data_IF_975016144675
#
_entry.id   IF_975016144675
#
_cell.length_a   1.000
_cell.length_b   1.000
_cell.length_c   1.000
_cell.angle_alpha   90.00
_cell.angle_beta   90.00
_cell.angle_gamma   90.00
#
_symmetry.space_group_name_H-M   'P 1'
#
loop_
_entity.id
_entity.type
_entity.pdbx_description
1 polymer ?
#
# COMPACT_ATOMS: atom_id res chain seq x y z
N UNK A 1 7.48 25.17 -19.55
CA UNK A 1 7.32 24.59 -20.91
C UNK A 1 7.67 23.29 -21.55
N UNK A 2 8.36 22.77 -20.45
CA UNK A 2 8.56 21.05 -21.33
C UNK A 2 7.81 19.82 -20.32
N UNK A 3 6.93 20.52 -19.87
CA UNK A 3 6.32 18.94 -18.83
C UNK A 3 4.93 19.44 -19.60
N UNK A 4 4.26 20.38 -20.56
CA UNK A 4 3.13 20.24 -20.67
C UNK A 4 3.04 19.45 -22.60
N UNK A 5 4.38 19.24 -22.95
CA UNK A 5 4.71 18.53 -24.53
C UNK A 5 4.45 17.06 -23.89
N UNK A 6 5.06 16.85 -22.49
CA UNK A 6 4.97 15.00 -22.23
C UNK A 6 3.39 14.80 -22.41
N UNK A 7 2.82 14.98 -21.07
CA UNK A 7 1.35 14.79 -21.47
C UNK A 7 0.15 14.35 -22.57
N UNK A 8 0.82 15.67 -23.10
CA UNK A 8 -0.19 15.44 -24.87
C UNK A 8 0.60 14.12 -25.73
N UNK A 9 1.55 14.03 -25.35
CA UNK A 9 2.44 12.89 -26.37
C UNK A 9 1.89 11.56 -25.59
N UNK A 10 1.55 11.43 -24.35
CA UNK A 10 1.16 10.64 -24.09
C UNK A 10 -0.39 10.14 -24.40
N UNK A 11 -1.21 11.22 -24.40
CA UNK A 11 -2.83 11.11 -23.97
C UNK A 11 -2.74 10.91 -25.88
N UNK A 12 -2.07 11.08 -26.79
CA UNK A 12 -2.35 10.88 -27.84
C UNK A 12 -1.88 9.34 -28.88
N UNK A 13 -0.84 9.11 -27.99
CA UNK A 13 -0.24 7.75 -27.89
C UNK A 13 -1.22 6.53 -27.46
N UNK A 14 -2.15 7.01 -26.26
CA UNK A 14 -2.82 6.02 -25.80
C UNK A 14 -3.94 5.84 -26.73
N UNK A 15 -4.67 7.02 -26.88
CA UNK A 15 -5.91 6.92 -28.04
C UNK A 15 -5.32 6.59 -28.99
N UNK A 16 -4.23 6.51 -30.19
CA UNK A 16 -3.66 6.05 -30.91
C UNK A 16 -3.88 4.45 -30.45
N UNK A 17 -3.31 3.77 -29.77
CA UNK A 17 -3.54 2.35 -29.10
C UNK A 17 -4.82 2.15 -28.89
N UNK A 18 -5.55 2.94 -28.68
CA UNK A 18 -7.01 2.39 -28.71
C UNK A 18 -7.70 2.39 -30.10
N UNK A 19 -7.61 3.20 -30.80
CA UNK A 19 -8.26 3.49 -32.32
C UNK A 19 -7.77 2.17 -33.09
N UNK A 20 -6.44 2.04 -33.03
CA UNK A 20 -5.46 0.64 -33.56
C UNK A 20 -6.11 -0.67 -32.86
N UNK A 21 -6.74 -0.65 -31.76
CA UNK A 21 -7.03 -2.17 -31.22
C UNK A 21 -8.53 -2.15 -31.67
N UNK A 22 -9.33 -0.77 -31.96
CA UNK A 22 -10.85 -1.05 -32.48
C UNK A 22 -10.70 -1.20 -34.03
N UNK A 23 -9.77 -1.43 -34.71
CA UNK A 23 -8.92 -1.55 -36.43
C UNK A 23 -8.97 -2.98 -36.38
N UNK A 24 -8.17 -3.49 -35.49
CA UNK A 24 -7.78 -4.89 -35.79
C UNK A 24 -8.92 -5.57 -35.63
N UNK A 25 -9.56 -4.80 -34.23
CA UNK A 25 -11.04 -6.18 -34.34
C UNK A 25 -12.09 -6.15 -35.33
N UNK A 26 -12.40 -4.77 -35.83
CA UNK A 26 -12.77 -4.48 -37.59
C UNK A 26 -12.62 -5.54 -38.13
N UNK A 27 -11.57 -5.68 -38.27
CA UNK A 27 -10.83 -6.23 -39.90
C UNK A 27 -10.59 -7.53 -39.31
N UNK A 28 -9.95 -8.26 -37.81
CA UNK A 28 -10.77 -9.26 -37.84
C UNK A 28 -11.86 -9.88 -37.84
N UNK A 29 -12.83 -9.25 -37.44
CA UNK A 29 -14.25 -9.81 -37.66
C UNK A 29 -14.98 -9.58 -39.01
N UNK A 30 -14.06 -8.51 -40.10
CA UNK A 30 -14.79 -8.97 -41.13
C UNK A 30 -13.81 -10.30 -41.90
N UNK A 31 -12.57 -10.55 -41.72
CA UNK A 31 -11.89 -11.66 -41.84
C UNK A 31 -12.87 -12.64 -42.16
N UNK A 32 -13.41 -12.97 -40.81
CA UNK A 32 -13.89 -14.09 -39.78
C UNK A 32 -15.51 -14.20 -40.47
N UNK A 33 -16.21 -12.90 -40.81
CA UNK A 33 -17.67 -13.07 -41.54
C UNK A 33 -16.99 -13.25 -42.81
N UNK A 34 -16.37 -12.70 -43.42
CA UNK A 34 -15.75 -13.52 -45.14
C UNK A 34 -15.50 -14.90 -45.14
N UNK A 35 -14.62 -15.84 -43.98
CA UNK A 35 -13.90 -16.88 -44.19
C UNK A 35 -15.10 -17.55 -43.79
N UNK A 36 -16.39 -17.13 -43.00
CA UNK A 36 -17.53 -18.00 -42.70
C UNK A 36 -18.18 -18.79 -43.59
N UNK A 37 -18.48 -18.30 -44.37
CA UNK A 37 -19.78 -19.26 -46.12
C UNK A 37 -18.71 -20.35 -46.41
N UNK A 38 -17.34 -20.14 -46.30
CA UNK A 38 -16.18 -21.27 -47.12
C UNK A 38 -16.29 -22.33 -46.09
N UNK A 39 -15.90 -22.00 -44.55
CA UNK A 39 -16.07 -22.82 -43.48
C UNK A 39 -17.02 -23.70 -43.47
N UNK A 40 -18.47 -23.01 -43.49
CA UNK A 40 -19.58 -23.66 -43.34
C UNK A 40 -19.56 -24.63 -44.28
N UNK A 41 -19.49 -24.42 -45.63
CA UNK A 41 -18.98 -25.33 -46.89
C UNK A 41 -18.10 -26.49 -46.52
N UNK A 42 -17.34 -26.07 -46.12
CA UNK A 42 -15.95 -27.50 -45.64
C UNK A 42 -16.78 -28.00 -44.46
N UNK A 43 -17.71 -27.25 -43.14
CA UNK A 43 -17.93 -27.95 -42.35
C UNK A 43 -19.15 -29.32 -42.95
N UNK A 44 -19.73 -28.37 -43.26
CA UNK A 44 -21.17 -29.16 -43.98
C UNK A 44 -20.81 -30.81 -44.57
N UNK A 45 -19.84 -30.47 -45.63
CA UNK A 45 -18.77 -31.53 -46.16
C UNK A 45 -18.04 -32.78 -45.51
N UNK A 46 -17.49 -31.95 -44.22
CA UNK A 46 -17.20 -32.89 -42.98
C UNK A 46 -18.19 -33.80 -42.33
N UNK A 47 -19.07 -32.69 -42.21
CA UNK A 47 -19.95 -33.74 -41.34
C UNK A 47 -21.03 -34.55 -41.87
N UNK A 48 -21.06 -34.34 -43.36
CA UNK A 48 -21.79 -35.56 -44.17
C UNK A 48 -21.06 -37.08 -44.17
N UNK A 49 -19.35 -36.79 -43.97
CA UNK A 49 -18.81 -37.85 -43.62
C UNK A 49 -18.49 -38.30 -42.04
N UNK A 50 -18.89 -37.62 -41.25
CA UNK A 50 -18.97 -38.14 -39.90
C UNK A 50 -20.22 -38.54 -39.68
N UNK A 51 -21.18 -38.50 -40.24
CA UNK A 51 -22.69 -38.84 -39.61
C UNK A 51 -22.64 -40.46 -40.64
N UNK A 52 -21.79 -40.83 -41.38
CA UNK A 52 -21.76 -41.87 -42.04
C UNK A 52 -20.92 -43.18 -40.82
N UNK A 53 -20.12 -42.57 -40.10
CA UNK A 53 -19.28 -43.29 -39.37
C UNK A 53 -19.64 -43.05 -37.79
N UNK A 54 -19.87 -44.59 -37.50
CA UNK A 54 -20.99 -44.17 -35.54
C UNK A 54 -19.74 -44.26 -35.04
N UNK A 55 -18.39 -43.89 -35.27
CA UNK A 55 -17.34 -44.00 -34.02
C UNK A 55 -16.97 -41.97 -34.19
N UNK A 56 -16.84 -41.99 -35.56
CA UNK A 56 -16.51 -40.49 -35.57
C UNK A 56 -17.24 -39.63 -35.20
N UNK A 57 -19.08 -40.05 -35.29
CA UNK A 57 -19.82 -38.98 -34.75
C UNK A 57 -19.91 -39.06 -32.69
N UNK A 58 -19.40 -39.92 -32.60
CA UNK A 58 -19.04 -40.42 -30.72
C UNK A 58 -18.00 -39.63 -30.39
N UNK A 59 -16.90 -39.40 -31.21
CA UNK A 59 -15.74 -38.73 -30.91
C UNK A 59 -15.75 -37.26 -31.30
N UNK A 60 -16.41 -36.51 -32.33
CA UNK A 60 -17.18 -35.65 -32.07
C UNK A 60 -18.13 -34.70 -31.41
N UNK A 61 -19.01 -35.89 -30.74
CA UNK A 61 -19.80 -35.13 -29.67
C UNK A 61 -19.14 -35.11 -28.46
N UNK A 62 -18.03 -36.06 -27.99
CA UNK A 62 -17.01 -36.11 -26.79
C UNK A 62 -16.01 -34.73 -26.71
N UNK A 63 -15.97 -34.47 -28.04
CA UNK A 63 -14.82 -33.22 -28.58
C UNK A 63 -15.65 -31.85 -28.27
N UNK A 64 -17.03 -31.95 -28.57
CA UNK A 64 -18.06 -30.91 -28.66
C UNK A 64 -18.57 -30.23 -27.23
N UNK A 65 -18.06 -31.14 -26.53
CA UNK A 65 -19.29 -31.35 -25.41
C UNK A 65 -17.76 -30.99 -24.46
N UNK A 66 -16.74 -31.14 -24.48
CA UNK A 66 -15.76 -30.98 -23.71
C UNK A 66 -14.95 -29.75 -23.77
N UNK A 67 -15.36 -29.04 -25.05
CA UNK A 67 -15.01 -27.61 -25.53
C UNK A 67 -16.54 -27.00 -24.97
N UNK A 68 -17.58 -27.49 -24.84
CA UNK A 68 -18.27 -26.18 -24.33
C UNK A 68 -18.02 -26.45 -22.70
N UNK A 69 -17.90 -27.72 -22.14
CA UNK A 69 -17.24 -27.03 -20.56
C UNK A 69 -16.44 -26.43 -21.00
N UNK A 70 -15.50 -26.98 -21.19
CA UNK A 70 -14.15 -25.99 -21.32
C UNK A 70 -14.67 -24.49 -21.34
N UNK A 71 -15.06 -23.87 -22.33
CA UNK A 71 -15.67 -22.78 -22.96
C UNK A 71 -16.58 -22.11 -21.48
N UNK A 72 -17.31 -22.99 -21.09
CA UNK A 72 -18.45 -22.52 -20.16
C UNK A 72 -18.06 -22.13 -18.87
N UNK A 73 -16.88 -22.85 -18.55
CA UNK A 73 -15.50 -22.62 -17.15
C UNK A 73 -14.86 -21.87 -17.33
N UNK A 74 -14.17 -21.43 -18.92
CA UNK A 74 -13.76 -19.93 -18.74
C UNK A 74 -15.01 -18.73 -18.60
N UNK A 75 -15.97 -18.54 -19.20
CA UNK A 75 -17.08 -18.10 -19.17
C UNK A 75 -16.94 -17.63 -18.04
N UNK A 76 -17.55 -18.69 -17.29
CA UNK A 76 -18.01 -18.27 -15.69
C UNK A 76 -16.94 -17.35 -14.78
N UNK A 77 -15.56 -18.52 -15.21
CA UNK A 77 -14.87 -17.90 -14.59
C UNK A 77 -14.13 -16.09 -14.66
N UNK A 78 -14.00 -16.13 -15.82
CA UNK A 78 -13.90 -14.78 -16.29
C UNK A 78 -15.05 -13.13 -15.61
N UNK A 79 -16.32 -13.80 -15.80
CA UNK A 79 -17.27 -13.18 -15.01
C UNK A 79 -16.82 -12.92 -13.75
N UNK A 80 -16.57 -14.00 -12.91
CA UNK A 80 -16.64 -13.93 -11.55
C UNK A 80 -15.57 -13.38 -10.89
N UNK A 81 -14.31 -13.23 -12.18
CA UNK A 81 -13.27 -12.61 -11.79
C UNK A 81 -13.27 -10.71 -12.22
N UNK A 82 -14.13 -10.39 -13.28
CA UNK A 82 -14.65 -9.08 -13.55
C UNK A 82 -15.44 -8.37 -12.17
N UNK A 83 -16.46 -9.59 -11.78
CA UNK A 83 -17.34 -9.08 -10.53
C UNK A 83 -16.27 -8.79 -9.32
N UNK A 84 -15.74 -9.44 -8.56
CA UNK A 84 -14.52 -9.22 -7.98
C UNK A 84 -13.77 -8.11 -7.82
N UNK A 85 -13.54 -8.17 -9.24
CA UNK A 85 -12.37 -6.61 -9.60
C UNK A 85 -12.92 -5.05 -9.61
N UNK A 86 -14.50 -5.68 -10.17
CA UNK A 86 -15.37 -4.30 -9.92
C UNK A 86 -15.40 -4.19 -8.54
N UNK A 87 -15.83 -5.10 -7.63
CA UNK A 87 -15.61 -4.86 -6.14
C UNK A 87 -14.70 -4.64 -5.68
N UNK A 88 -13.86 -4.50 -5.59
CA UNK A 88 -12.76 -4.78 -5.14
C UNK A 88 -12.30 -2.80 -5.70
N UNK A 89 -12.37 -2.43 -6.85
CA UNK A 89 -12.22 -1.15 -7.62
C UNK A 89 -12.89 -0.22 -6.67
N UNK A 90 -14.51 -0.35 -6.41
CA UNK A 90 -15.61 0.13 -5.86
C UNK A 90 -15.03 -0.06 -4.39
N UNK A 91 -14.31 -0.75 -3.66
CA UNK A 91 -13.80 -0.47 -2.45
C UNK A 91 -12.69 0.42 -2.31
N UNK A 92 -12.02 1.15 -3.43
CA UNK A 92 -10.66 1.41 -3.38
C UNK A 92 -9.35 1.26 -3.75
N UNK A 93 -9.65 -0.22 -3.75
CA UNK A 93 -8.42 -1.38 -3.76
C UNK A 93 -7.94 -1.20 -5.21
N UNK A 94 -6.64 -0.85 -5.43
CA UNK A 94 -6.32 -0.63 -6.54
C UNK A 94 -5.03 -1.23 -7.26
N UNK A 95 -4.54 -1.55 -6.21
CA UNK A 95 -3.24 -2.66 -5.68
C UNK A 95 -2.70 -3.46 -5.00
N UNK A 96 -2.98 -4.57 -5.20
CA UNK A 96 -1.98 -5.48 -3.80
C UNK A 96 -0.83 -6.05 -4.21
N UNK A 97 0.46 -6.12 -3.37
CA UNK A 97 1.59 -6.69 -3.66
C UNK A 97 1.57 -7.99 -1.80
N UNK A 98 1.24 -8.97 -2.58
CA UNK A 98 0.86 -10.24 -2.43
C UNK A 98 2.37 -10.35 -1.05
N UNK A 99 3.45 -10.09 -1.86
CA UNK A 99 4.90 -10.22 -1.14
C UNK A 99 5.57 -9.57 -1.66
N UNK A 100 6.71 -8.51 -0.66
CA UNK A 100 7.35 -7.25 -1.11
C UNK A 100 8.92 -8.21 -2.01
N UNK A 101 9.22 -8.68 -3.35
CA UNK A 101 9.79 -9.12 -4.12
C UNK A 101 11.15 -7.55 -4.74
N UNK A 102 12.07 -7.96 -4.21
CA UNK A 102 13.31 -6.71 -5.27
C UNK A 102 12.47 -5.77 -6.13
N UNK A 103 11.62 -6.96 -7.26
CA UNK A 103 10.81 -5.45 -8.23
C UNK A 103 10.05 -5.34 -7.55
N UNK A 104 9.08 -5.87 -7.19
CA UNK A 104 7.82 -4.70 -6.13
C UNK A 104 8.03 -4.02 -5.28
N UNK A 105 9.29 -4.00 -4.74
CA UNK A 105 9.79 -2.31 -3.92
C UNK A 105 10.31 -1.47 -4.43
N UNK A 106 10.93 -1.89 -5.84
CA UNK A 106 11.08 -0.82 -6.89
C UNK A 106 10.24 -0.12 -7.12
N UNK A 107 8.75 -0.79 -7.83
CA UNK A 107 7.53 -0.18 -8.21
C UNK A 107 7.07 0.42 -7.17
N UNK A 108 7.20 0.41 -5.93
CA UNK A 108 6.16 0.63 -4.71
C UNK A 108 7.28 1.92 -4.17
N UNK A 109 7.87 1.85 -4.06
CA UNK A 109 9.35 3.04 -4.26
C UNK A 109 8.71 4.39 -5.38
N UNK A 110 8.99 3.78 -6.44
CA UNK A 110 8.47 4.61 -7.53
C UNK A 110 7.17 5.18 -7.76
N UNK A 111 5.98 4.40 -7.69
CA UNK A 111 5.08 4.97 -6.94
C UNK A 111 4.59 5.86 -6.18
N UNK A 112 5.82 5.73 -4.52
CA UNK A 112 5.14 6.58 -3.81
C UNK A 112 6.24 7.67 -3.53
N UNK A 113 6.82 7.76 -4.53
CA UNK A 113 7.88 8.88 -4.65
C UNK A 113 6.78 9.74 -5.74
N UNK A 114 6.57 9.72 -6.55
CA UNK A 114 5.23 9.90 -8.05
C UNK A 114 4.17 10.72 -7.12
N UNK A 115 3.60 9.87 -6.28
CA UNK A 115 2.16 10.41 -5.21
C UNK A 115 2.78 11.58 -4.05
N UNK A 116 3.63 11.10 -3.91
CA UNK A 116 4.42 12.43 -2.29
C UNK A 116 4.99 13.18 -2.60
N UNK A 117 5.25 13.88 -3.95
CA UNK A 117 6.12 14.80 -4.36
C UNK A 117 5.75 16.07 -4.18
N UNK A 118 5.88 16.90 -3.54
CA UNK A 118 5.88 18.31 -3.10
C UNK A 118 4.39 18.14 -2.77
N UNK A 119 3.48 17.11 -1.40
CA UNK A 119 2.55 17.17 -0.49
C UNK A 119 2.95 16.90 1.02
N UNK A 120 1.87 17.37 1.56
CA UNK A 120 2.22 16.72 2.87
C UNK A 120 1.58 15.41 3.13
N UNK A 121 2.39 14.96 3.95
CA UNK A 121 2.26 13.06 3.83
C UNK A 121 1.94 12.49 5.38
N UNK A 122 1.17 11.53 5.47
CA UNK A 122 1.01 11.34 6.76
C UNK A 122 1.19 9.94 6.69
N UNK A 123 1.94 9.55 8.03
CA UNK A 123 2.69 7.99 8.01
C UNK A 123 1.92 7.61 9.57
N UNK A 124 1.63 6.65 9.66
CA UNK A 124 1.41 5.79 10.92
C UNK A 124 2.06 4.22 10.65
N UNK A 125 3.19 4.33 11.97
CA UNK A 125 4.07 3.32 12.33
C UNK A 125 4.36 2.54 13.00
N UNK A 126 5.13 1.92 13.22
CA UNK A 126 5.84 1.21 14.34
C UNK A 126 6.83 2.37 15.17
N UNK A 127 8.67 1.95 14.55
CA UNK A 127 9.61 3.19 14.98
C UNK A 127 9.99 4.14 13.86
N UNK A 128 9.22 3.77 12.37
CA UNK A 128 9.59 4.41 11.20
C UNK A 128 10.75 4.20 10.02
N UNK A 129 11.93 3.63 11.56
CA UNK A 129 13.10 3.20 10.61
C UNK A 129 13.01 2.34 9.20
N UNK A 130 12.56 1.45 9.29
CA UNK A 130 12.77 0.86 8.04
C UNK A 130 11.71 1.50 6.48
N UNK A 131 10.79 2.28 7.52
CA UNK A 131 10.01 3.56 6.36
C UNK A 131 10.67 4.44 5.68
N UNK A 132 11.60 5.48 6.25
CA UNK A 132 11.81 6.24 5.67
C UNK A 132 13.58 6.92 6.77
N UNK A 133 13.98 6.08 7.56
CA UNK A 133 15.41 6.09 7.77
C UNK A 133 16.66 5.45 7.04
N UNK A 134 15.82 4.35 7.12
CA UNK A 134 16.59 3.01 5.93
C UNK A 134 16.42 3.56 4.99
N UNK A 135 18.14 3.35 3.88
CA UNK A 135 18.25 3.99 2.61
C UNK A 135 17.33 3.29 1.71
N UNK A 136 16.85 2.06 1.71
CA UNK A 136 16.38 1.32 1.24
C UNK A 136 14.54 1.27 1.84
N UNK A 137 14.45 2.05 2.33
CA UNK A 137 12.55 2.14 3.00
C UNK A 137 12.45 3.04 1.78
N UNK A 138 10.82 2.31 1.81
CA UNK A 138 10.29 3.12 0.62
C UNK A 138 9.75 4.71 0.42
N UNK A 139 10.15 5.27 1.60
CA UNK A 139 9.42 7.01 2.01
C UNK A 139 11.22 7.73 2.37
N UNK A 140 12.10 7.01 1.91
CA UNK A 140 13.16 7.98 2.46
C UNK A 140 13.21 9.39 1.10
N UNK A 141 12.93 8.71 -0.14
CA UNK A 141 13.32 9.88 -1.13
C UNK A 141 11.94 10.45 -1.04
N UNK A 142 10.79 9.92 -0.54
CA UNK A 142 8.99 11.07 -0.36
C UNK A 142 9.53 12.24 0.44
N UNK A 143 10.55 11.95 1.39
CA UNK A 143 10.50 12.82 3.19
C UNK A 143 11.30 14.10 1.80
N UNK A 144 12.25 13.81 1.13
CA UNK A 144 13.60 14.95 0.65
C UNK A 144 12.65 15.54 -0.04
N UNK A 145 11.25 14.75 -0.55
CA UNK A 145 10.19 16.05 -1.96
C UNK A 145 8.89 16.54 -1.56
N UNK A 146 8.63 15.82 0.06
CA UNK A 146 7.50 16.47 0.58
C UNK A 146 7.52 17.97 0.58
N UNK A 147 6.46 18.37 1.16
CA UNK A 147 6.33 20.00 1.61
C UNK A 147 6.28 19.56 3.05
N UNK A 148 5.93 18.63 3.90
CA UNK A 148 5.45 18.41 4.81
C UNK A 148 5.12 17.09 5.06
N UNK A 149 5.30 16.19 6.85
CA UNK A 149 4.89 15.53 7.31
C UNK A 149 4.31 15.14 8.39
N UNK A 150 2.91 14.42 8.37
CA UNK A 150 2.41 14.09 9.61
C UNK A 150 2.59 12.88 10.20
N UNK A 151 3.44 12.78 11.10
CA UNK A 151 4.07 11.20 11.97
C UNK A 151 3.66 10.97 12.65
N UNK A 152 3.00 9.41 13.50
CA UNK A 152 2.62 9.07 14.42
C UNK A 152 3.13 7.72 14.00
N UNK A 153 4.00 7.55 15.58
CA UNK A 153 4.87 6.61 15.94
C UNK A 153 4.72 6.30 17.09
N UNK A 154 5.10 4.98 17.40
CA UNK A 154 5.05 4.16 18.51
C UNK A 154 5.92 4.86 20.10
N UNK A 155 5.36 5.48 20.62
CA UNK A 155 6.19 5.64 21.92
C UNK A 155 7.02 4.65 22.55
N UNK A 156 8.27 4.88 22.42
CA UNK A 156 8.82 3.67 23.21
C UNK A 156 9.15 3.01 24.28
N UNK A 157 8.58 4.34 25.19
CA UNK A 157 8.72 3.93 26.68
C UNK A 157 7.50 3.58 27.14
N UNK A 158 5.99 3.31 26.13
CA UNK A 158 5.39 2.75 26.51
C UNK A 158 5.23 1.54 27.34
N UNK A 159 4.52 0.70 28.03
CA UNK A 159 4.18 -0.17 28.52
C UNK A 159 3.77 -1.11 27.44
N UNK A 160 3.01 -1.00 26.36
CA UNK A 160 2.41 -1.70 25.08
C UNK A 160 3.71 -1.94 23.86
N UNK A 161 4.57 -0.98 23.76
CA UNK A 161 5.88 -1.17 22.96
C UNK A 161 6.64 -2.04 23.55
N UNK A 162 6.82 -2.27 24.88
CA UNK A 162 8.05 -3.19 25.71
C UNK A 162 6.91 -4.45 25.33
N UNK A 163 5.15 -4.90 25.37
CA UNK A 163 4.91 -5.92 25.20
C UNK A 163 4.60 -6.36 23.80
N UNK A 164 4.88 -5.26 23.15
CA UNK A 164 4.68 -6.00 21.41
C UNK A 164 6.23 -6.36 21.03
N UNK A 165 7.34 -5.77 21.68
CA UNK A 165 8.56 -6.77 20.91
C UNK A 165 8.79 -7.64 21.87
N UNK A 166 8.29 -8.03 23.05
CA UNK A 166 8.18 -9.51 23.43
C UNK A 166 7.48 -10.08 22.47
N UNK A 167 6.78 -9.49 22.36
CA UNK A 167 5.46 -10.56 21.90
C UNK A 167 5.80 -11.02 20.42
N UNK A 168 6.97 -10.14 19.66
CA UNK A 168 7.14 -10.68 18.14
C UNK A 168 8.74 -11.63 18.44
N UNK A 169 8.94 -11.94 19.74
CA UNK A 169 9.63 -13.41 19.65
C UNK A 169 11.27 -13.22 18.55
N UNK A 170 11.67 -11.87 18.75
CA UNK A 170 12.66 -11.77 17.55
C UNK A 170 13.78 -11.92 18.65
N UNK A 171 14.95 -12.45 18.51
CA UNK A 171 15.81 -12.48 19.25
C UNK A 171 16.64 -11.40 18.83
N UNK A 172 16.71 -11.01 17.63
CA UNK A 172 17.39 -9.75 16.88
C UNK A 172 16.85 -8.48 17.22
N UNK A 173 15.83 -8.47 18.06
CA UNK A 173 15.24 -6.79 18.55
C UNK A 173 14.64 -6.94 19.53
N UNK A 174 15.66 -6.13 20.51
CA UNK A 174 15.42 -5.78 22.01
C UNK A 174 14.69 -4.63 21.81
N UNK A 175 14.15 -4.22 23.35
CA UNK A 175 13.65 -2.77 23.14
C UNK A 175 14.77 -1.81 23.29
N UNK A 176 15.54 -2.07 23.58
CA UNK A 176 17.03 -1.45 23.14
C UNK A 176 16.86 -0.82 21.53
N UNK A 177 17.18 -2.06 20.79
CA UNK A 177 17.39 -1.51 19.28
C UNK A 177 16.05 -0.38 19.17
N UNK A 178 14.67 -1.02 19.66
CA UNK A 178 13.72 -0.05 19.34
C UNK A 178 13.64 1.39 19.47
N UNK A 179 13.87 1.20 20.68
CA UNK A 179 14.68 3.01 21.54
C UNK A 179 15.34 3.57 20.20
N UNK A 180 16.52 2.64 20.13
CA UNK A 180 17.47 3.76 18.90
C UNK A 180 17.28 4.00 17.61
N UNK A 181 16.28 2.60 17.27
CA UNK A 181 15.30 3.17 15.77
C UNK A 181 14.79 4.10 16.13
N UNK A 182 13.87 4.30 16.83
CA UNK A 182 12.62 5.80 16.84
C UNK A 182 13.65 7.15 17.34
N UNK A 183 14.84 6.66 18.31
CA UNK A 183 15.33 7.98 18.20
C UNK A 183 16.36 8.47 16.86
N UNK A 184 16.48 7.24 15.82
CA UNK A 184 17.45 7.54 14.68
C UNK A 184 15.92 8.41 13.33
N UNK A 185 15.22 8.01 13.82
CA UNK A 185 14.02 8.40 13.12
C UNK A 185 13.54 9.71 13.46
N UNK A 186 13.33 9.97 14.83
CA UNK A 186 13.67 11.48 15.31
C UNK A 186 14.31 12.20 14.98
N UNK A 187 15.80 11.85 14.87
CA UNK A 187 16.88 13.01 14.23
C UNK A 187 16.98 13.19 12.68
N UNK A 188 16.04 12.23 12.00
CA UNK A 188 15.96 12.36 10.97
C UNK A 188 14.75 13.61 10.57
N UNK A 189 13.58 13.79 11.58
CA UNK A 189 12.02 14.88 11.23
C UNK A 189 12.94 15.77 11.78
N UNK A 190 13.97 15.86 13.02
CA UNK A 190 14.74 16.87 13.42
C UNK A 190 15.34 17.75 11.73
N UNK A 191 16.05 16.99 11.12
CA UNK A 191 16.93 17.84 10.22
C UNK A 191 16.12 17.78 8.97
N UNK A 192 14.62 17.22 9.23
CA UNK A 192 13.66 18.11 7.81
C UNK A 192 13.15 19.30 8.49
N UNK A 193 13.13 19.18 9.72
CA UNK A 193 11.92 20.15 10.20
C UNK A 193 13.59 21.44 9.84
N UNK A 194 14.72 21.69 10.35
CA UNK A 194 15.80 22.24 9.94
C UNK A 194 15.84 22.65 8.92
N UNK A 195 15.46 21.66 7.54
CA UNK A 195 15.63 22.43 5.97
C UNK A 195 14.01 23.39 6.12
N UNK A 196 13.07 23.22 7.08
CA UNK A 196 12.52 24.47 6.32
C UNK A 196 10.85 23.83 6.00
N UNK A 197 10.91 22.40 6.45
CA UNK A 197 9.87 21.64 6.40
C UNK A 197 8.53 21.79 7.37
N UNK A 198 7.64 21.88 6.84
CA UNK A 198 6.09 21.26 8.07
C UNK A 198 6.62 19.83 8.48
N UNK A 199 7.17 19.24 9.74
CA UNK A 199 7.16 18.30 9.90
C UNK A 199 6.51 18.10 11.06
N UNK A 200 5.56 17.20 11.91
CA UNK A 200 4.92 17.21 12.95
C UNK A 200 5.03 15.35 13.27
N UNK A 201 5.46 15.47 14.60
CA UNK A 201 5.53 14.33 15.35
C UNK A 201 5.05 13.71 16.18
N UNK A 202 3.62 13.01 16.40
CA UNK A 202 2.95 12.43 17.70
C UNK A 202 3.58 11.15 18.18
N UNK A 203 3.81 10.62 19.60
CA UNK A 203 4.12 9.42 19.92
C UNK A 203 2.97 8.69 20.36
N UNK A 204 2.69 7.68 20.27
CA UNK A 204 1.05 6.73 20.95
C UNK A 204 1.99 5.64 21.56
N UNK A 205 0.95 5.26 22.35
CA UNK A 205 1.48 4.23 23.87
C UNK A 205 0.43 3.07 23.77
N UNK A 206 -0.07 2.61 22.43
CA UNK A 206 -1.18 1.29 21.91
C UNK A 206 -0.21 0.45 21.17
N UNK A 207 -0.32 -0.69 21.07
CA UNK A 207 0.26 -1.87 20.02
C UNK A 207 -0.36 -1.04 19.10
N UNK A 208 0.59 -1.07 17.30
CA UNK A 208 0.29 -0.48 16.30
C UNK A 208 -0.20 -1.45 15.45
N UNK A 209 -1.54 -1.07 15.23
CA UNK A 209 -2.66 -2.12 14.07
C UNK A 209 -1.96 -2.67 13.20
N UNK A 210 -1.66 -1.18 11.74
CA UNK A 210 -1.64 -1.11 10.95
C UNK A 210 -0.46 0.13 10.95
N UNK A 211 0.80 -0.71 9.21
CA UNK A 211 1.79 0.54 9.22
C UNK A 211 0.85 1.02 7.97
N UNK A 212 0.32 2.23 7.67
CA UNK A 212 -0.24 3.05 6.94
C UNK A 212 0.57 4.26 6.49
N UNK A 213 0.64 4.87 4.84
CA UNK A 213 0.90 5.97 4.27
C UNK A 213 0.27 6.46 4.06
N UNK A 214 -0.33 7.59 3.92
CA UNK A 214 -0.98 8.63 2.84
C UNK A 214 -0.36 9.37 1.84
N UNK A 215 -0.20 9.73 0.66
CA UNK A 215 0.53 10.26 0.06
C UNK A 215 -0.60 10.65 -0.70
N UNK A 216 -1.68 11.76 -0.91
CA UNK A 216 -2.25 12.51 -1.73
C UNK A 216 -3.68 11.73 -2.00
N UNK A 217 -4.64 11.65 -2.90
CA UNK A 217 -5.72 10.60 -2.91
C UNK A 217 -4.91 9.11 -2.93
N UNK A 218 -3.99 8.87 -2.52
CA UNK A 218 -3.04 7.36 -2.23
C UNK A 218 -3.28 6.64 -0.70
N UNK A 219 -2.87 5.27 -0.59
CA UNK A 219 -2.93 5.24 0.77
C UNK A 219 -2.39 3.60 0.47
N UNK A 220 -1.18 3.33 1.43
CA UNK A 220 -0.49 2.47 1.52
C UNK A 220 -0.76 1.81 2.60
N UNK A 221 -1.62 0.62 2.99
CA UNK A 221 -1.44 -0.39 4.16
C UNK A 221 -1.22 -1.52 4.17
N UNK A 222 -0.31 -1.93 5.42
CA UNK A 222 -0.04 -3.26 5.39
C UNK A 222 -0.29 -3.37 7.21
N UNK A 223 -0.52 -4.43 7.47
CA UNK A 223 -1.14 -5.04 9.00
C UNK A 223 0.09 -5.70 9.77
N UNK A 224 0.08 -4.79 11.09
CA UNK A 224 1.01 -5.55 11.96
C UNK A 224 0.72 -6.91 12.25
N UNK A 225 1.39 -7.88 12.23
CA UNK A 225 1.11 -9.12 12.94
C UNK A 225 2.61 -9.51 13.85
N UNK A 226 1.78 -10.48 15.10
CA UNK A 226 3.11 -10.79 16.28
C UNK A 226 4.33 -11.14 16.41
N UNK A 227 3.94 -12.08 14.82
CA UNK A 227 5.50 -13.29 14.55
C UNK A 227 6.35 -12.93 13.46
N UNK A 228 5.34 -11.58 12.75
CA UNK A 228 6.30 -11.49 11.34
C UNK A 228 6.33 -10.05 11.16
N UNK A 229 7.99 -9.83 10.83
CA UNK A 229 8.26 -8.53 10.00
C UNK A 229 7.21 -7.90 8.89
N UNK A 230 6.89 -6.61 9.04
CA UNK A 230 5.81 -5.68 8.60
C UNK A 230 6.52 -5.85 6.56
N UNK A 231 7.43 -5.93 6.70
CA UNK A 231 8.08 -5.70 5.12
C UNK A 231 8.14 -7.12 4.54
N UNK A 232 7.71 -7.91 5.12
CA UNK A 232 7.24 -9.56 4.15
C UNK A 232 5.92 -9.07 4.60
N UNK A 233 4.81 -8.77 4.73
CA UNK A 233 3.38 -9.20 4.81
C UNK A 233 3.01 -8.42 3.72
N UNK A 234 1.43 -8.27 3.27
CA UNK A 234 0.86 -7.70 2.02
C UNK A 234 0.52 -6.87 2.58
N UNK A 235 0.97 -6.13 1.38
CA UNK A 235 0.67 -4.34 1.26
C UNK A 235 -0.53 -3.84 0.49
N UNK A 236 -1.30 -3.31 0.57
CA UNK A 236 -2.55 -3.02 0.11
C UNK A 236 -2.45 -1.45 -0.32
N UNK A 237 -2.89 -0.94 -1.63
CA UNK A 237 -2.99 0.24 -2.20
C UNK A 237 -4.32 0.48 -2.20
N UNK A 238 -5.24 1.44 -1.60
CA UNK A 238 -6.39 2.31 -1.70
C UNK A 238 -5.90 3.48 -2.16
N UNK A 239 -6.99 3.76 -3.29
CA UNK A 239 -7.11 4.87 -3.89
C UNK A 239 -8.54 5.90 -3.11
N UNK A 240 -8.40 7.13 -3.48
CA UNK A 240 -9.87 7.67 -2.83
C UNK A 240 -10.55 7.77 -4.06
N UNK A 241 -12.04 7.16 -3.19
CA UNK A 241 -12.98 7.27 -4.80
C UNK A 241 -13.76 8.43 -4.53
N UNK A 242 -14.43 8.97 -5.78
CA UNK A 242 -15.08 10.44 -6.11
C UNK A 242 -16.31 10.11 -5.11
N UNK A 243 -16.51 9.05 -4.96
CA UNK A 243 -18.09 9.07 -4.05
C UNK A 243 -18.06 9.01 -2.50
N UNK A 244 -15.95 9.37 -1.98
CA UNK A 244 -16.08 9.43 -0.30
C UNK A 244 -16.80 8.10 -0.02
N UNK A 245 -17.39 6.63 -0.09
CA UNK A 245 -17.46 5.28 -0.16
C UNK A 245 -16.12 4.50 -0.29
N UNK A 246 -15.33 3.91 0.76
CA UNK A 246 -13.89 2.86 0.85
C UNK A 246 -13.57 3.14 1.31
N UNK A 247 -12.20 2.11 1.45
CA UNK A 247 -11.74 1.82 2.07
C UNK A 247 -10.36 3.05 2.90
N UNK A 248 -9.94 3.84 1.68
CA UNK A 248 -9.31 5.07 2.17
C UNK A 248 -9.98 5.89 2.72
N UNK A 249 -11.67 6.36 2.76
CA UNK A 249 -11.82 7.27 3.25
C UNK A 249 -11.94 6.70 4.76
N UNK A 250 -12.30 5.42 5.21
CA UNK A 250 -11.84 4.85 6.87
C UNK A 250 -10.88 4.71 7.24
N UNK A 251 -9.97 4.73 6.02
CA UNK A 251 -8.39 4.50 7.07
C UNK A 251 -7.89 6.32 7.02
N UNK A 252 -8.20 6.58 6.64
CA UNK A 252 -7.84 8.65 6.51
C UNK A 252 -8.67 8.91 7.87
N UNK A 253 -9.75 8.71 8.08
CA UNK A 253 -10.71 8.95 9.21
C UNK A 253 -10.18 8.55 10.56
N UNK A 254 -9.67 7.28 10.32
CA UNK A 254 -8.81 6.58 11.67
C UNK A 254 -7.72 7.11 11.95
N UNK A 255 -6.88 8.07 10.70
CA UNK A 255 -5.82 8.83 10.92
C UNK A 255 -5.60 9.85 11.22
N UNK A 256 -6.80 10.35 11.26
CA UNK A 256 -7.62 11.94 11.93
C UNK A 256 -7.86 11.48 13.10
N UNK A 257 -8.68 10.71 13.45
CA UNK A 257 -9.21 10.28 14.71
C UNK A 257 -7.72 10.17 16.03
N UNK A 258 -7.35 9.84 15.67
CA UNK A 258 -5.80 9.26 16.23
C UNK A 258 -5.11 10.75 16.32
N UNK A 259 -4.86 11.51 15.13
CA UNK A 259 -3.64 12.62 14.86
C UNK A 259 -4.54 13.51 15.89
N UNK A 260 -5.88 13.38 15.92
CA UNK A 260 -6.76 15.30 17.24
C UNK A 260 -6.77 14.21 18.49
N UNK A 261 -6.24 13.52 18.66
CA UNK A 261 -6.55 12.33 19.92
C UNK A 261 -5.36 13.47 20.97
N UNK A 262 -6.38 13.96 22.08
CA UNK A 262 -5.63 14.50 22.96
C UNK A 262 -4.86 13.45 23.89
N UNK A 263 -5.02 12.77 23.76
CA UNK A 263 -3.83 11.45 24.39
C UNK A 263 -2.96 11.52 24.18
N UNK A 264 -2.68 11.40 22.60
CA UNK A 264 -2.15 10.97 22.23
C UNK A 264 -0.75 12.82 21.85
N UNK A 265 -0.11 12.62 22.81
CA UNK A 265 1.04 13.47 22.93
C UNK A 265 1.43 13.96 21.44
N UNK A 266 1.66 15.74 21.13
CA UNK A 266 3.03 15.47 19.96
C UNK A 266 4.66 15.73 21.05
N UNK A 267 5.31 15.36 19.60
CA UNK A 267 6.42 15.34 20.31
C UNK A 267 7.06 16.90 19.77
N UNK A 268 7.80 17.52 20.97
CA UNK A 268 8.13 19.00 20.38
C UNK A 268 9.79 18.80 19.72
N UNK A 269 9.87 18.73 18.75
CA UNK A 269 11.08 18.36 17.66
C UNK A 269 12.09 19.57 17.77
N UNK A 270 11.86 20.43 18.48
CA UNK A 270 13.18 21.57 19.05
C UNK A 270 13.30 21.09 20.70
N UNK A 271 12.53 20.81 21.73
CA UNK A 271 12.63 20.95 22.93
C UNK A 271 13.04 19.46 23.39
N UNK A 272 12.63 18.39 22.71
CA UNK A 272 12.62 16.76 23.33
C UNK A 272 11.37 16.76 24.31
N UNK A 273 10.37 17.60 24.03
CA UNK A 273 9.41 17.57 25.10
C UNK A 273 8.10 16.82 24.51
N UNK A 274 7.28 16.02 25.85
CA UNK A 274 5.33 14.92 24.87
C UNK A 274 5.17 16.74 25.35
N UNK A 275 3.89 16.72 24.17
CA UNK A 275 3.29 17.89 24.96
C UNK A 275 1.90 17.57 23.94
N UNK A 276 0.94 17.29 25.71
CA UNK A 276 -0.12 17.26 25.85
C UNK A 276 -1.13 18.39 25.23
N UNK A 277 -2.25 18.22 24.34
CA UNK A 277 -2.79 19.64 23.92
C UNK A 277 -4.29 19.46 23.84
N UNK A 278 -5.79 20.18 23.90
CA UNK A 278 -6.71 19.70 24.32
C UNK A 278 -7.31 19.61 22.53
N UNK A 279 -8.48 19.41 22.64
CA UNK A 279 -8.99 19.74 21.27
C UNK A 279 -9.14 21.07 20.70
N UNK A 280 -8.91 22.00 21.91
CA UNK A 280 -8.74 23.28 21.14
C UNK A 280 -7.67 23.44 21.04
N UNK A 281 -6.49 22.73 20.40
CA UNK A 281 -5.42 23.26 20.51
C UNK A 281 -4.20 23.68 21.95
N UNK A 282 -5.25 23.77 22.68
CA UNK A 282 -4.10 24.51 23.77
C UNK A 282 -3.92 23.61 24.64
N UNK A 283 -2.34 23.77 25.03
CA UNK A 283 -1.30 22.69 25.92
C UNK A 283 -1.73 22.62 27.16
N UNK A 284 -1.80 21.02 27.38
CA UNK A 284 -2.93 20.61 28.99
C UNK A 284 -1.06 20.42 30.06
N UNK A 285 -0.45 20.19 29.60
CA UNK A 285 0.68 19.15 30.01
C UNK A 285 2.01 19.47 28.91
N UNK A 286 3.62 19.39 29.57
CA UNK A 286 4.61 19.50 28.69
C UNK A 286 5.41 18.17 29.63
N UNK A 287 5.57 17.44 29.45
CA UNK A 287 6.67 16.42 29.68
C UNK A 287 8.28 16.09 29.18
N UNK A 288 9.06 16.07 29.85
CA UNK A 288 10.28 15.53 29.25
C UNK A 288 10.26 13.94 28.52
N UNK A 289 10.93 14.06 27.65
CA UNK A 289 11.03 12.86 26.90
C UNK A 289 12.38 12.48 27.03
N UNK A 290 12.31 11.34 28.48
CA UNK A 290 13.58 10.57 28.70
C UNK A 290 13.94 9.74 27.41
N UNK A 291 14.75 9.42 26.89
CA UNK A 291 15.00 7.71 26.44
C UNK A 291 16.04 6.81 27.35
N UNK A 292 16.81 7.84 28.04
CA UNK A 292 17.70 7.01 28.44
C UNK A 292 17.58 6.69 29.93
N UNK A 293 17.04 7.42 30.93
CA UNK A 293 16.58 7.71 32.27
C UNK A 293 16.85 6.60 33.03
N UNK A 294 16.39 5.52 32.71
CA UNK A 294 16.07 4.85 33.48
C UNK A 294 17.06 3.45 33.49
N UNK A 295 18.29 3.24 32.40
CA UNK A 295 18.76 1.97 32.67
C UNK A 295 20.12 2.80 34.22
N UNK A 296 20.57 3.95 33.87
CA UNK A 296 21.25 4.83 34.90
C UNK A 296 21.05 4.26 36.26
N UNK A 297 19.83 5.11 36.89
CA UNK A 297 19.06 4.58 37.80
C UNK A 297 19.07 3.27 38.78
N UNK A 298 19.37 1.98 37.78
CA UNK A 298 19.10 0.42 37.98
C UNK A 298 21.07 0.37 38.40
N UNK A 299 21.76 1.18 37.73
CA UNK A 299 23.05 0.96 38.37
C UNK A 299 23.79 1.06 39.40
N UNK A 300 23.16 2.45 39.46
CA UNK A 300 23.59 3.06 40.95
C UNK A 300 22.85 2.65 42.06
N UNK A 301 21.56 1.97 42.14
CA UNK A 301 21.40 1.06 43.21
C UNK A 301 21.87 -0.16 43.62
N UNK A 302 22.51 -0.98 43.00
CA UNK A 302 23.11 -1.88 43.40
C UNK A 302 24.42 -1.84 42.95
N UNK A 303 25.07 -0.86 43.63
CA UNK A 303 26.43 -0.32 43.57
C UNK A 303 26.59 -0.02 45.12
N UNK A 304 25.30 0.53 46.09
CA UNK A 304 25.15 0.90 47.10
C UNK A 304 24.09 0.00 48.27
N UNK A 305 24.77 -1.44 47.59
CA UNK A 305 24.03 -2.57 49.18
C UNK A 305 25.45 -3.49 49.00
#
# INVERSE_FOLDING_TARGET
>A
MFHEFGSTVRSHLAAAVGSLYHIVIVALSAVIAFLLPSGAKQFLAFWSRVEHDKLSLITVEILVAVLLIAGFRYVHRSLRDRTLAAAAAGAGLVSFFPRRTKTAQRGIKRLKEEQGTARTIMVIGSSGYSTFVDQVGDLSSVLDKCLGANILLVNPNSQDASARIEAMNHPEHSLTDFREEVRQSIALLKRLKAMGKAVRLKLYADPPLVKMVILGDYLWLQHYHADLDVQTLPEYVLRRNRQDHGLYTLYTHYFQQRWESAEIPEYDLDTDDLVYRNRAGSELLRERFESDAREEAGVYAEVAL
#
